data_IF_995704548725
#
_entry.id   IF_995704548725
#
_cell.length_a   1.000
_cell.length_b   1.000
_cell.length_c   1.000
_cell.angle_alpha   90.00
_cell.angle_beta   90.00
_cell.angle_gamma   90.00
#
_symmetry.space_group_name_H-M   'P 1'
#
loop_
_entity.id
_entity.type
_entity.pdbx_description
1 polymer ?
#
# COMPACT_ATOMS: atom_id res chain seq x y z
N UNK A 1 17.53 -5.26 -3.34
CA UNK A 1 16.85 -4.06 -3.81
C UNK A 1 15.33 -4.10 -4.30
N UNK A 2 14.12 -3.80 -3.75
CA UNK A 2 13.33 -4.22 -3.97
C UNK A 2 12.65 -2.43 -4.93
N UNK A 3 12.17 -2.53 -6.10
CA UNK A 3 11.57 -1.90 -7.26
C UNK A 3 9.91 -2.25 -7.37
N UNK A 4 9.27 -1.39 -7.88
CA UNK A 4 8.36 -1.48 -8.00
C UNK A 4 8.24 -1.41 -10.24
N UNK A 5 7.92 -2.06 -10.31
CA UNK A 5 7.39 -2.31 -11.91
C UNK A 5 5.95 -1.82 -12.71
N UNK A 6 5.89 -1.07 -13.76
CA UNK A 6 4.96 -0.43 -14.47
C UNK A 6 3.51 -1.59 -14.30
N UNK A 7 3.48 -2.73 -13.72
CA UNK A 7 2.34 -3.68 -13.93
C UNK A 7 2.51 -4.20 -11.99
N UNK A 8 2.66 -3.08 -11.52
CA UNK A 8 2.63 -3.70 -9.59
C UNK A 8 3.82 -4.57 -9.38
N UNK A 9 4.42 -5.27 -10.01
CA UNK A 9 4.98 -6.33 -10.18
C UNK A 9 6.29 -6.16 -9.21
N UNK A 10 7.18 -6.73 -8.39
CA UNK A 10 8.23 -6.64 -7.65
C UNK A 10 9.82 -6.77 -8.96
N UNK A 11 10.28 -5.71 -9.33
CA UNK A 11 11.50 -6.25 -9.55
C UNK A 11 12.39 -6.60 -8.32
N UNK A 12 13.07 -7.70 -8.20
CA UNK A 12 14.29 -8.37 -7.23
C UNK A 12 15.43 -8.70 -8.80
N UNK A 13 16.64 -7.76 -8.08
CA UNK A 13 18.13 -8.53 -9.07
C UNK A 13 18.77 -9.04 -7.87
N UNK A 14 19.24 -10.45 -8.10
CA UNK A 14 19.97 -11.19 -7.69
C UNK A 14 21.48 -11.46 -8.16
N UNK A 15 22.21 -11.26 -7.52
CA UNK A 15 23.69 -11.29 -8.26
C UNK A 15 23.83 -13.23 -7.96
N UNK A 16 24.19 -13.82 -9.23
CA UNK A 16 24.38 -14.98 -9.41
C UNK A 16 25.72 -15.22 -9.62
N UNK A 17 26.90 -14.59 -9.20
CA UNK A 17 28.36 -15.07 -9.24
C UNK A 17 29.28 -15.40 -7.97
N UNK A 18 29.82 -15.96 -8.16
CA UNK A 18 31.03 -16.55 -6.94
C UNK A 18 32.09 -15.22 -6.97
N UNK A 19 32.39 -14.68 -5.59
CA UNK A 19 33.69 -14.37 -5.52
C UNK A 19 35.00 -15.27 -6.03
N UNK A 20 35.57 -14.73 -7.06
CA UNK A 20 36.88 -15.41 -7.30
C UNK A 20 36.85 -15.85 -8.72
N UNK A 21 35.73 -16.38 -9.54
CA UNK A 21 35.50 -16.89 -11.13
C UNK A 21 36.38 -15.29 -11.59
N UNK A 22 37.14 -15.75 -12.88
CA UNK A 22 37.08 -15.09 -14.06
C UNK A 22 35.51 -14.31 -14.84
N UNK A 23 36.12 -13.40 -15.09
CA UNK A 23 34.51 -12.64 -15.74
C UNK A 23 34.87 -12.39 -17.19
N UNK A 24 34.07 -13.08 -17.93
CA UNK A 24 34.60 -12.99 -19.35
C UNK A 24 33.07 -11.54 -20.11
N UNK A 25 33.59 -10.73 -20.65
CA UNK A 25 32.88 -9.88 -21.52
C UNK A 25 32.11 -10.03 -22.35
N UNK A 26 30.42 -9.32 -21.64
CA UNK A 26 29.17 -10.18 -22.01
C UNK A 26 28.83 -11.09 -20.98
N UNK A 27 28.90 -11.88 -20.21
CA UNK A 27 28.54 -12.74 -19.21
C UNK A 27 27.87 -11.78 -18.14
N UNK A 28 26.60 -12.47 -17.61
CA UNK A 28 25.57 -11.99 -17.04
C UNK A 28 25.84 -12.14 -15.76
N UNK A 29 25.87 -10.92 -14.99
CA UNK A 29 26.03 -11.09 -13.05
C UNK A 29 25.08 -10.87 -12.68
N UNK A 30 23.70 -10.74 -13.18
CA UNK A 30 22.77 -10.21 -12.15
C UNK A 30 21.55 -11.29 -13.02
N UNK A 31 20.91 -11.88 -12.35
CA UNK A 31 19.44 -11.80 -13.04
C UNK A 31 18.43 -10.81 -12.41
N UNK A 32 16.90 -10.75 -13.44
CA UNK A 32 16.51 -10.07 -12.74
C UNK A 32 15.07 -10.68 -12.55
N UNK A 33 14.09 -9.92 -13.19
CA UNK A 33 12.55 -10.86 -12.63
C UNK A 33 12.24 -11.67 -13.73
N UNK A 34 11.68 -12.63 -13.52
CA UNK A 34 11.55 -13.92 -14.50
C UNK A 34 12.44 -14.55 -15.19
N UNK A 35 13.67 -14.06 -14.70
CA UNK A 35 15.35 -14.84 -15.29
C UNK A 35 15.57 -15.83 -14.20
N UNK A 36 16.66 -16.75 -15.00
CA UNK A 36 17.16 -17.67 -14.12
C UNK A 36 18.70 -17.76 -14.92
N UNK A 37 19.57 -17.37 -14.59
CA UNK A 37 21.02 -17.91 -15.65
C UNK A 37 21.15 -17.23 -16.83
N UNK A 38 19.84 -15.64 -16.93
CA UNK A 38 20.32 -15.24 -17.85
C UNK A 38 19.27 -15.98 -19.04
N UNK A 39 18.54 -16.67 -18.60
CA UNK A 39 17.55 -17.15 -19.45
C UNK A 39 16.02 -17.09 -18.77
N UNK A 40 14.83 -16.93 -19.74
CA UNK A 40 14.16 -16.27 -19.34
C UNK A 40 12.75 -17.51 -18.48
N UNK A 41 12.47 -17.23 -17.70
CA UNK A 41 11.95 -18.41 -16.63
C UNK A 41 10.21 -17.51 -15.77
N UNK A 42 9.66 -17.55 -16.93
CA UNK A 42 8.17 -16.97 -16.87
C UNK A 42 7.62 -18.29 -15.56
N UNK A 43 7.78 -18.94 -15.11
CA UNK A 43 6.82 -20.11 -14.61
C UNK A 43 7.53 -21.37 -13.75
N UNK A 44 7.13 -21.94 -13.52
CA UNK A 44 7.60 -23.22 -13.19
C UNK A 44 7.24 -24.34 -13.43
N UNK A 45 7.84 -25.41 -13.42
CA UNK A 45 7.54 -27.16 -14.23
C UNK A 45 6.74 -27.74 -13.17
N UNK A 46 5.63 -27.84 -13.49
CA UNK A 46 4.78 -28.63 -12.54
C UNK A 46 4.20 -29.78 -13.14
N UNK A 47 4.16 -31.05 -12.25
CA UNK A 47 3.30 -32.81 -13.05
C UNK A 47 2.31 -32.38 -13.10
N UNK A 48 1.54 -32.81 -14.47
CA UNK A 48 0.85 -32.95 -14.88
C UNK A 48 -0.16 -34.31 -14.77
N UNK A 49 -1.14 -34.46 -14.55
CA UNK A 49 -2.05 -35.37 -14.55
C UNK A 49 -3.46 -35.09 -15.88
N UNK A 50 -3.84 -36.13 -16.85
CA UNK A 50 -4.46 -35.52 -17.74
C UNK A 50 -5.76 -36.30 -17.25
N UNK A 51 -6.89 -36.44 -16.66
CA UNK A 51 -7.79 -37.17 -16.54
C UNK A 51 -8.59 -36.45 -15.35
N UNK A 52 -10.08 -36.73 -16.27
CA UNK A 52 -11.29 -35.99 -15.18
C UNK A 52 -11.44 -36.58 -13.80
N UNK A 53 -11.37 -35.06 -13.33
CA UNK A 53 -11.28 -35.96 -11.80
C UNK A 53 -12.53 -35.33 -11.12
N UNK A 54 -13.80 -36.15 -10.86
CA UNK A 54 -14.79 -35.74 -10.10
C UNK A 54 -15.40 -34.80 -10.34
N UNK A 55 -15.04 -33.96 -11.93
CA UNK A 55 -16.13 -33.00 -12.18
C UNK A 55 -15.73 -31.70 -11.97
N UNK A 56 -13.94 -31.41 -10.94
CA UNK A 56 -13.75 -30.44 -10.50
C UNK A 56 -12.84 -29.81 -11.89
N UNK A 57 -12.59 -30.51 -12.86
CA UNK A 57 -12.16 -29.91 -13.80
C UNK A 57 -12.83 -29.98 -15.14
N UNK A 58 -13.95 -29.66 -15.01
CA UNK A 58 -15.04 -29.57 -15.64
C UNK A 58 -14.70 -28.29 -16.65
N UNK A 59 -14.81 -28.55 -18.11
CA UNK A 59 -14.46 -27.56 -19.25
C UNK A 59 -13.00 -26.86 -18.61
N UNK A 60 -12.86 -25.23 -18.60
CA UNK A 60 -11.78 -24.87 -18.63
C UNK A 60 -11.16 -25.02 -17.01
N UNK A 61 -11.82 -25.43 -16.07
CA UNK A 61 -11.05 -25.42 -14.65
C UNK A 61 -9.93 -26.33 -14.62
N UNK A 62 -9.16 -25.50 -13.77
CA UNK A 62 -7.91 -26.46 -13.39
C UNK A 62 -7.97 -26.71 -11.98
N UNK A 63 -7.72 -28.12 -11.94
CA UNK A 63 -7.74 -28.61 -10.01
C UNK A 63 -5.80 -28.57 -9.84
N UNK A 64 -5.52 -27.89 -8.91
CA UNK A 64 -4.51 -27.30 -8.17
C UNK A 64 -3.79 -28.02 -7.15
N UNK A 65 -3.04 -28.59 -6.95
CA UNK A 65 -2.76 -29.62 -5.63
C UNK A 65 -2.32 -28.36 -4.79
N UNK A 66 -3.10 -28.50 -3.48
CA UNK A 66 -2.66 -27.91 -2.46
C UNK A 66 -0.79 -27.33 -2.17
N UNK A 67 0.13 -28.06 -2.30
CA UNK A 67 1.25 -28.77 -2.41
C UNK A 67 2.02 -27.26 -2.62
N UNK A 68 1.36 -26.78 -4.25
CA UNK A 68 1.81 -25.91 -4.92
C UNK A 68 1.53 -24.53 -3.93
N UNK A 69 0.85 -24.49 -2.95
CA UNK A 69 0.11 -23.30 -2.30
C UNK A 69 1.36 -23.46 -1.00
N UNK A 70 1.90 -24.23 -0.47
CA UNK A 70 2.39 -24.46 1.16
C UNK A 70 3.72 -24.34 0.98
N UNK A 71 4.23 -24.87 -0.64
CA UNK A 71 5.58 -24.54 -1.07
C UNK A 71 6.07 -23.15 -1.79
N UNK A 72 4.63 -22.15 -1.67
CA UNK A 72 5.37 -20.87 -2.09
C UNK A 72 5.20 -20.61 -3.54
N UNK A 73 5.45 -22.25 -4.34
CA UNK A 73 5.68 -21.84 -5.88
C UNK A 73 5.17 -20.88 -6.75
N UNK A 74 3.40 -20.42 -6.54
CA UNK A 74 3.30 -19.36 -7.52
C UNK A 74 2.50 -18.12 -6.41
N UNK A 75 3.98 -17.88 -5.60
CA UNK A 75 3.59 -16.65 -4.51
C UNK A 75 4.06 -15.29 -5.54
N UNK A 76 3.71 -14.60 -5.43
CA UNK A 76 4.11 -13.24 -6.19
C UNK A 76 4.23 -12.24 -4.90
N UNK A 77 4.93 -11.21 -5.30
CA UNK A 77 4.94 -10.29 -4.71
C UNK A 77 4.40 -8.70 -5.73
N UNK A 78 3.12 -7.99 -4.81
CA UNK A 78 3.02 -6.92 -5.37
C UNK A 78 3.29 -5.62 -4.41
N UNK A 79 4.09 -4.67 -5.01
CA UNK A 79 3.94 -3.08 -4.69
C UNK A 79 3.54 -2.06 -5.05
N UNK A 80 2.29 -1.78 -3.79
CA UNK A 80 1.30 -0.83 -4.31
C UNK A 80 2.17 0.44 -4.21
N UNK A 81 1.76 1.95 -4.66
CA UNK A 81 2.28 3.05 -4.36
C UNK A 81 0.69 3.72 -4.28
N UNK A 82 0.88 4.16 -2.84
CA UNK A 82 -0.64 5.08 -2.66
C UNK A 82 0.43 6.73 -2.11
N UNK A 83 -0.66 7.89 -2.99
CA UNK A 83 -0.12 8.76 -2.92
C UNK A 83 -1.60 9.76 -2.20
N UNK A 84 -1.27 10.63 -1.54
CA UNK A 84 -2.06 11.93 -1.05
C UNK A 84 -1.22 13.17 -1.36
N UNK A 85 -1.63 13.77 -1.65
CA UNK A 85 -1.66 15.54 -1.45
C UNK A 85 -2.27 16.68 -0.63
N UNK A 86 -1.89 17.53 -0.20
CA UNK A 86 -2.18 18.60 0.75
C UNK A 86 -2.18 19.62 -0.29
N UNK A 87 -3.18 20.32 -0.15
CA UNK A 87 -3.02 21.92 -1.05
C UNK A 87 -3.98 22.67 -0.30
N UNK A 88 -4.02 23.76 -0.22
CA UNK A 88 -4.12 25.16 -0.03
C UNK A 88 -5.76 25.55 -0.25
N UNK A 89 -6.65 25.23 0.34
CA UNK A 89 -7.79 25.74 -0.15
C UNK A 89 -8.10 27.15 0.68
N UNK A 90 -9.43 27.50 -0.23
CA UNK A 90 -10.03 28.92 0.03
C UNK A 90 -10.57 28.87 1.78
N UNK A 91 -10.69 28.12 2.42
CA UNK A 91 -10.81 27.65 3.62
C UNK A 91 -9.43 27.85 4.97
N UNK A 92 -8.39 27.93 4.24
CA UNK A 92 -7.01 27.35 4.41
C UNK A 92 -6.45 26.43 3.88
N UNK A 93 -5.01 26.40 4.78
CA UNK A 93 -4.11 25.16 4.53
C UNK A 93 -4.59 23.80 4.70
N UNK A 94 -4.33 22.83 4.18
CA UNK A 94 -4.66 21.36 4.43
C UNK A 94 -3.84 21.08 5.29
N UNK A 95 -3.44 19.96 6.69
CA UNK A 95 -2.43 20.40 7.28
C UNK A 95 -2.36 18.30 7.31
N UNK A 96 -0.90 18.07 7.23
CA UNK A 96 -0.53 16.51 7.47
C UNK A 96 -0.10 16.78 9.00
N UNK A 97 -1.09 15.53 9.78
CA UNK A 97 -0.71 15.75 11.36
C UNK A 97 -1.20 14.33 11.59
N UNK A 98 -0.19 14.23 12.58
CA UNK A 98 -0.75 12.68 13.60
C UNK A 98 -2.21 12.95 14.38
N UNK A 99 -2.37 13.76 14.95
CA UNK A 99 -3.53 14.30 15.72
C UNK A 99 -4.45 14.63 15.00
N UNK A 100 -5.42 13.70 14.70
CA UNK A 100 -6.93 13.80 14.05
C UNK A 100 -7.98 13.41 14.87
N UNK A 101 -8.97 14.50 15.21
CA UNK A 101 -10.15 14.82 16.30
C UNK A 101 -11.13 13.75 16.03
N UNK A 102 -11.37 12.51 16.77
CA UNK A 102 -12.71 11.77 16.47
C UNK A 102 -12.14 10.18 16.29
N UNK A 103 -10.58 10.07 16.18
CA UNK A 103 -10.24 8.53 15.65
C UNK A 103 -9.63 7.92 17.02
N UNK A 104 -9.56 6.81 17.15
CA UNK A 104 -9.08 6.21 17.91
C UNK A 104 -7.55 5.93 18.06
N UNK A 105 -7.07 5.96 19.18
CA UNK A 105 -5.60 6.21 19.17
C UNK A 105 -4.69 4.60 18.64
N UNK A 106 -5.69 3.68 18.12
CA UNK A 106 -5.45 2.70 18.35
C UNK A 106 -4.56 2.18 16.41
N UNK A 107 -5.30 3.55 15.63
CA UNK A 107 -5.45 3.47 14.37
C UNK A 107 -4.27 4.72 14.37
N UNK A 108 -3.85 5.67 15.12
CA UNK A 108 -2.95 6.51 15.13
C UNK A 108 -1.28 5.78 15.16
N UNK A 109 -1.41 4.56 16.33
CA UNK A 109 -0.48 4.34 16.88
C UNK A 109 0.83 3.76 15.60
N UNK A 110 0.47 3.44 14.29
CA UNK A 110 1.71 3.28 13.42
C UNK A 110 2.02 4.82 12.67
N UNK A 111 1.32 5.92 13.59
CA UNK A 111 1.74 7.03 12.46
C UNK A 111 2.94 7.66 13.24
N UNK A 112 4.22 8.55 12.78
CA UNK A 112 4.68 9.28 13.30
C UNK A 112 4.51 10.58 13.81
N UNK A 113 5.14 11.36 13.96
CA UNK A 113 4.81 12.73 14.27
C UNK A 113 4.57 13.55 13.72
N UNK A 114 4.79 13.49 12.38
CA UNK A 114 4.69 13.58 10.88
C UNK A 114 3.20 13.31 10.34
N UNK A 115 2.71 12.73 11.14
CA UNK A 115 1.16 12.02 10.82
C UNK A 115 1.51 11.04 9.45
N UNK A 116 2.63 10.44 9.59
CA UNK A 116 3.01 9.33 8.21
C UNK A 116 2.97 8.34 8.72
N UNK A 117 2.82 6.94 8.11
CA UNK A 117 2.92 6.17 8.73
C UNK A 117 4.55 5.37 8.77
N UNK A 118 5.17 4.89 9.58
CA UNK A 118 6.22 4.62 10.07
C UNK A 118 6.76 3.13 9.11
N UNK A 119 8.03 3.11 8.56
CA UNK A 119 8.53 2.22 7.87
C UNK A 119 8.57 0.95 8.56
N UNK A 120 8.53 -0.37 7.52
CA UNK A 120 8.15 -1.29 8.25
C UNK A 120 6.64 -2.11 9.40
N UNK A 121 5.99 -0.99 9.42
CA UNK A 121 4.77 -0.88 10.12
C UNK A 121 4.01 -2.47 9.40
N UNK A 122 3.41 -3.13 10.17
CA UNK A 122 2.05 -4.06 9.36
C UNK A 122 0.89 -3.40 9.27
N UNK A 123 0.03 -3.30 8.31
CA UNK A 123 -1.10 -2.95 8.24
C UNK A 123 -2.42 -3.51 7.54
N UNK A 124 -3.54 -3.56 8.15
CA UNK A 124 -4.61 -3.77 7.55
C UNK A 124 -5.31 -3.18 6.75
N UNK A 125 -6.63 -3.42 6.82
CA UNK A 125 -7.77 -2.61 5.57
C UNK A 125 -8.37 -1.66 6.75
N UNK A 126 -8.59 -0.27 5.91
CA UNK A 126 -8.97 0.72 6.82
C UNK A 126 -7.93 1.28 7.75
N UNK A 127 -6.80 0.85 7.49
CA UNK A 127 -5.66 1.91 8.37
C UNK A 127 -5.41 3.22 8.12
N UNK A 128 -4.40 4.17 9.01
CA UNK A 128 -4.38 5.33 8.34
C UNK A 128 -2.86 5.24 7.94
N UNK A 129 -2.67 5.65 6.61
CA UNK A 129 -1.84 5.38 5.83
C UNK A 129 -0.59 7.12 6.11
N UNK A 130 -1.85 8.12 5.84
CA UNK A 130 -1.39 9.46 6.02
C UNK A 130 -2.61 10.27 6.71
N UNK A 131 -2.33 10.74 7.65
CA UNK A 131 -3.46 11.76 8.62
C UNK A 131 -3.29 12.94 7.68
N UNK A 132 -4.32 13.25 7.31
CA UNK A 132 -4.34 14.93 6.71
C UNK A 132 -6.05 15.59 7.44
N UNK A 133 -5.81 16.75 7.70
CA UNK A 133 -6.99 17.48 7.77
C UNK A 133 -7.23 18.59 7.02
N UNK A 134 -8.43 18.71 6.85
CA UNK A 134 -8.85 19.79 5.55
C UNK A 134 -9.28 20.90 6.70
N UNK A 135 -9.25 22.24 6.52
CA UNK A 135 -9.80 23.24 7.48
C UNK A 135 -11.26 23.50 6.92
N UNK A 136 -12.42 23.39 7.63
CA UNK A 136 -13.55 23.81 7.32
C UNK A 136 -14.16 24.84 8.18
N UNK A 137 -14.67 25.84 7.23
CA UNK A 137 -15.16 27.15 7.75
C UNK A 137 -16.53 26.30 8.43
N UNK A 138 -16.87 26.13 9.71
CA UNK A 138 -18.25 25.94 10.31
C UNK A 138 -19.21 26.96 9.94
N UNK A 139 -20.20 26.86 8.80
CA UNK A 139 -21.04 27.58 9.21
C UNK A 139 -21.92 27.29 9.83
N UNK A 140 -22.81 27.60 10.88
CA UNK A 140 -23.39 26.74 12.02
C UNK A 140 -25.11 26.73 11.49
N UNK A 141 -24.70 27.34 10.73
CA UNK A 141 -26.58 27.32 9.44
C UNK A 141 -26.41 26.24 8.74
N UNK A 142 -25.44 25.73 8.24
CA UNK A 142 -25.38 24.69 7.69
C UNK A 142 -25.68 22.84 7.76
N UNK A 143 -25.61 22.95 9.15
CA UNK A 143 -26.31 21.87 9.94
C UNK A 143 -27.44 21.54 9.96
N UNK A 144 -28.26 20.42 9.57
CA UNK A 144 -29.48 20.25 9.71
C UNK A 144 -30.25 20.21 11.31
N UNK A 145 -30.78 20.50 11.01
CA UNK A 145 -31.63 21.27 13.11
C UNK A 145 -31.25 20.15 14.14
N UNK A 146 -31.62 18.84 13.94
CA UNK A 146 -31.33 17.52 14.22
C UNK A 146 -30.19 17.47 15.26
N UNK A 147 -29.45 17.73 14.02
CA UNK A 147 -27.40 17.34 14.40
C UNK A 147 -27.52 18.62 15.29
N UNK A 148 -27.84 19.82 15.17
CA UNK A 148 -27.60 21.21 16.22
C UNK A 148 -28.50 20.80 17.53
N UNK A 149 -29.23 20.19 17.56
CA UNK A 149 -30.41 19.90 18.54
C UNK A 149 -29.47 18.44 19.63
N UNK A 150 -29.13 17.57 18.77
CA UNK A 150 -27.78 16.72 19.49
C UNK A 150 -26.68 17.15 19.98
N UNK A 151 -26.20 17.79 19.13
CA UNK A 151 -24.85 18.65 19.44
C UNK A 151 -24.96 19.43 21.02
N UNK A 152 -26.13 20.34 20.93
CA UNK A 152 -26.61 20.99 22.09
C UNK A 152 -26.87 20.02 23.29
N UNK A 153 -27.40 19.42 23.01
CA UNK A 153 -27.62 17.94 24.26
C UNK A 153 -26.34 17.01 24.61
N UNK A 154 -25.72 17.08 23.76
CA UNK A 154 -24.31 16.31 24.48
C UNK A 154 -22.65 17.58 24.35
N UNK A 155 -23.01 18.59 24.26
CA UNK A 155 -22.09 19.77 24.50
C UNK A 155 -20.98 19.27 23.56
N UNK A 156 -21.44 18.73 22.43
CA UNK A 156 -20.42 18.24 21.26
C UNK A 156 -20.09 19.82 20.66
N UNK A 157 -18.79 20.00 20.86
CA UNK A 157 -17.93 21.41 20.00
C UNK A 157 -18.04 21.04 18.90
N UNK A 158 -18.35 21.77 18.24
CA UNK A 158 -17.79 21.71 16.14
C UNK A 158 -16.62 22.26 16.24
N UNK A 159 -15.91 20.52 15.51
CA UNK A 159 -14.54 20.26 14.82
C UNK A 159 -14.52 21.30 13.66
N UNK A 160 -13.35 22.21 13.56
CA UNK A 160 -13.04 23.36 13.26
C UNK A 160 -12.35 22.59 11.49
N UNK A 161 -12.06 21.11 11.76
CA UNK A 161 -11.35 20.83 10.71
C UNK A 161 -12.13 19.02 10.32
N UNK A 162 -11.99 18.90 9.44
CA UNK A 162 -12.34 17.82 8.69
C UNK A 162 -11.27 16.42 8.26
N UNK A 163 -11.53 15.24 8.83
CA UNK A 163 -10.78 14.49 8.10
C UNK A 163 -10.80 14.02 6.60
N UNK A 164 -9.96 14.40 6.25
CA UNK A 164 -9.65 13.85 4.76
C UNK A 164 -8.30 13.00 4.52
N UNK A 165 -7.96 12.20 5.28
CA UNK A 165 -6.42 11.06 5.63
C UNK A 165 -6.70 10.66 4.22
N UNK A 166 -5.29 9.77 4.04
CA UNK A 166 -4.91 8.49 3.16
C UNK A 166 -5.44 7.10 3.95
N UNK A 167 -6.41 6.45 3.73
CA UNK A 167 -6.92 5.17 4.28
C UNK A 167 -6.61 4.24 3.08
N UNK A 168 -6.10 2.83 3.88
CA UNK A 168 -5.89 1.64 3.20
C UNK A 168 -6.81 0.85 2.31
N UNK A 169 -7.59 0.58 1.41
CA UNK A 169 -8.30 0.70 0.84
C UNK A 169 -8.69 -0.88 1.38
N UNK A 170 -10.27 -1.50 1.24
CA UNK A 170 -10.37 -2.96 2.00
C UNK A 170 -9.90 -3.79 0.79
N UNK A 171 -9.55 -4.74 1.50
CA UNK A 171 -8.93 -5.96 1.46
C UNK A 171 -7.37 -5.43 1.49
N UNK A 172 -7.13 -4.36 1.25
CA UNK A 172 -5.80 -4.63 1.60
C UNK A 172 -4.73 -4.61 2.77
N UNK A 173 -3.88 -5.59 2.70
CA UNK A 173 -3.04 -5.85 4.39
C UNK A 173 -1.41 -6.32 3.87
N UNK A 174 -0.81 -5.41 4.82
CA UNK A 174 1.03 -5.72 3.32
C UNK A 174 2.19 -4.79 4.88
N UNK A 175 3.17 -4.72 4.23
CA UNK A 175 4.00 -4.08 4.93
C UNK A 175 4.68 -3.02 4.24
N UNK A 176 4.67 -1.83 4.78
CA UNK A 176 5.40 -0.47 4.66
C UNK A 176 6.61 -1.09 4.26
N UNK A 177 7.21 -0.50 2.95
CA UNK A 177 8.61 -0.73 2.45
C UNK A 177 9.16 0.24 2.49
N UNK A 178 8.36 1.39 1.98
CA UNK A 178 9.40 2.70 1.22
C UNK A 178 8.36 4.15 1.46
N UNK A 179 8.53 5.31 2.27
CA UNK A 179 7.86 6.23 2.36
C UNK A 179 8.60 7.02 1.90
N UNK A 180 8.04 8.07 1.06
CA UNK A 180 8.54 9.28 0.13
C UNK A 180 7.81 10.31 0.50
N UNK A 181 8.31 11.49 1.24
CA UNK A 181 7.85 12.58 1.52
C UNK A 181 8.39 14.09 0.45
N UNK A 182 7.89 14.52 -0.68
CA UNK A 182 8.20 15.67 -1.56
C UNK A 182 7.58 17.03 -0.78
N UNK A 183 8.00 18.06 -0.68
CA UNK A 183 7.50 19.47 -0.29
C UNK A 183 7.84 20.26 -1.30
N UNK A 184 7.17 20.72 -2.34
CA UNK A 184 7.09 21.49 -2.88
C UNK A 184 6.61 22.91 -3.17
N UNK A 185 7.86 23.83 -2.62
CA UNK A 185 7.33 25.69 -2.89
C UNK A 185 6.75 26.28 -4.23
N UNK A 186 5.73 26.53 -4.61
CA UNK A 186 5.61 26.81 -6.16
C UNK A 186 4.69 28.37 -5.61
N UNK A 187 5.57 29.43 -5.45
CA UNK A 187 5.22 30.89 -5.75
C UNK A 187 3.79 31.43 -4.56
N UNK A 188 2.66 30.49 -4.04
CA UNK A 188 1.87 31.09 -3.32
C UNK A 188 0.97 29.50 -2.78
N UNK A 189 1.63 28.49 -3.21
CA UNK A 189 1.31 26.89 -2.98
C UNK A 189 1.99 26.04 -2.55
N UNK A 190 2.13 25.25 -1.17
CA UNK A 190 2.97 24.21 -0.71
C UNK A 190 2.07 23.10 -0.90
N UNK A 191 2.67 22.12 -1.42
CA UNK A 191 2.37 20.94 -1.88
C UNK A 191 3.25 20.25 -1.67
N UNK A 192 2.37 19.11 -0.46
CA UNK A 192 3.06 17.87 0.33
C UNK A 192 2.76 16.54 -0.35
N UNK A 193 3.54 15.72 -1.57
CA UNK A 193 3.36 14.38 -1.67
C UNK A 193 3.49 13.55 -0.88
N UNK A 194 3.01 12.60 0.11
CA UNK A 194 3.42 11.44 0.40
C UNK A 194 3.27 10.10 -0.50
N UNK A 195 3.96 9.32 -0.52
CA UNK A 195 4.24 7.72 -1.06
C UNK A 195 4.34 7.09 0.09
N UNK A 196 3.32 6.14 -0.21
CA UNK A 196 3.69 4.88 0.75
C UNK A 196 3.65 3.42 0.12
N UNK A 197 4.63 2.61 0.13
CA UNK A 197 4.69 1.56 -0.80
C UNK A 197 4.57 0.25 0.10
N UNK A 198 3.13 -0.20 -0.09
CA UNK A 198 2.71 -1.10 0.56
C UNK A 198 3.27 -2.62 -0.29
N UNK A 199 3.68 -3.71 0.77
CA UNK A 199 4.41 -4.98 0.08
C UNK A 199 2.86 -6.12 0.77
N UNK A 200 2.11 -6.59 -0.54
CA UNK A 200 1.06 -7.48 -0.49
C UNK A 200 2.23 -8.95 -0.74
N UNK A 201 1.93 -10.05 0.32
CA UNK A 201 2.17 -11.00 -0.22
C UNK A 201 0.55 -12.00 -0.46
N UNK A 202 0.40 -12.30 -1.85
CA UNK A 202 -0.46 -12.68 -2.17
C UNK A 202 -0.36 -14.66 -1.84
N UNK A 203 -1.77 -15.43 -1.40
CA UNK A 203 -1.19 -16.77 -1.01
C UNK A 203 -0.69 -17.08 0.36
N UNK A 204 -1.80 -16.92 1.27
CA UNK A 204 -1.77 -18.43 1.95
C UNK A 204 -3.85 -17.89 2.11
N UNK A 205 -4.43 -19.18 1.71
CA UNK A 205 -5.08 -19.10 2.03
C UNK A 205 -5.61 -19.99 3.71
N UNK A 206 -6.14 -20.01 4.35
CA UNK A 206 -5.97 -20.78 5.17
C UNK A 206 -7.42 -22.33 4.86
#
# INVERSE_FOLDING_TARGET
MYQRSTRILVCIKNLGFDRGNPLKKGQILADGTATVGGELALGKNVLVAYMPWEGYNYEDAVLISEHLVYEDIYTFFHIRKYEIQAHVTSQGPERITKEIPHLEAHLLRNLDRNGIMMLGSWIEASDILVGKLTPQTANESSYAPEDRLLRAILGIQVSTAKETSLKLPIGGRGRVIDVRWIQKMRVSVIIQKGFVYIFHRNMKSK
#
